data_IF_447288138933
#
_entry.id   IF_447288138933
#
_cell.length_a   1.000
_cell.length_b   1.000
_cell.length_c   1.000
_cell.angle_alpha   90.00
_cell.angle_beta   90.00
_cell.angle_gamma   90.00
#
_symmetry.space_group_name_H-M   'P 1'
#
loop_
_entity.id
_entity.type
_entity.pdbx_description
1 polymer ?
#
# COMPACT_ATOMS: atom_id res chain seq x y z
N UNK A 1 15.07 17.06 -4.02
CA UNK A 1 13.72 16.45 -4.17
C UNK A 1 13.62 15.34 -2.43
N UNK A 2 12.34 16.04 -1.88
CA UNK A 2 11.75 15.56 -0.58
C UNK A 2 11.13 14.18 -0.92
N UNK A 3 11.12 12.73 -0.75
CA UNK A 3 9.76 11.60 -1.01
C UNK A 3 9.47 11.38 0.06
N UNK A 4 8.31 10.90 0.35
CA UNK A 4 7.88 10.21 1.69
C UNK A 4 7.12 8.81 1.31
N UNK A 5 7.48 8.12 1.99
CA UNK A 5 6.71 6.42 1.56
C UNK A 5 5.93 6.05 3.04
N UNK A 6 5.00 6.00 2.31
CA UNK A 6 4.09 5.17 3.87
C UNK A 6 3.82 4.16 3.86
N UNK A 7 4.32 3.31 4.83
CA UNK A 7 4.49 1.68 4.79
C UNK A 7 4.94 1.16 4.58
N UNK A 8 6.95 1.94 4.81
CA UNK A 8 7.52 1.52 4.13
C UNK A 8 8.30 0.22 4.31
N UNK A 9 7.94 -0.22 5.34
CA UNK A 9 8.22 -1.54 5.59
C UNK A 9 7.28 -2.56 4.99
N UNK A 10 6.32 -2.22 5.00
CA UNK A 10 5.01 -3.33 4.13
C UNK A 10 5.96 -4.24 2.77
N UNK A 11 5.87 -4.63 1.98
CA UNK A 11 5.75 -5.55 0.69
C UNK A 11 6.15 -4.48 -0.50
N UNK A 12 4.96 -3.68 -1.02
CA UNK A 12 5.52 -2.57 -2.12
C UNK A 12 6.14 -1.27 -1.66
N UNK A 13 6.14 -0.88 -0.35
CA UNK A 13 6.86 0.16 0.32
C UNK A 13 8.30 -0.28 0.57
N UNK A 14 8.50 -1.69 0.61
CA UNK A 14 10.14 -1.92 0.56
C UNK A 14 10.71 -1.56 -0.77
N UNK A 15 10.30 -2.64 -1.57
CA UNK A 15 10.71 -2.12 -3.00
C UNK A 15 10.84 -0.58 -4.01
N UNK A 16 9.78 -0.26 -3.34
CA UNK A 16 9.80 1.56 -3.74
C UNK A 16 11.63 2.41 -3.12
N UNK A 17 11.22 1.79 -2.06
CA UNK A 17 12.89 2.29 -1.17
C UNK A 17 13.72 1.69 -1.71
N UNK A 18 13.95 0.37 -2.28
CA UNK A 18 14.88 0.14 -3.01
C UNK A 18 15.30 0.61 -4.64
N UNK A 19 14.12 1.04 -5.00
CA UNK A 19 14.37 1.94 -5.88
C UNK A 19 14.51 3.32 -5.96
N UNK A 20 13.89 3.79 -5.18
CA UNK A 20 14.22 5.41 -4.71
C UNK A 20 16.09 5.11 -4.03
N UNK A 21 16.51 4.72 -3.84
CA UNK A 21 17.76 4.40 -3.07
C UNK A 21 18.79 4.15 -4.46
N UNK A 22 18.58 3.40 -5.41
CA UNK A 22 19.24 2.99 -6.99
C UNK A 22 19.12 4.13 -7.62
N UNK A 23 17.83 5.11 -8.12
CA UNK A 23 17.65 6.51 -8.35
C UNK A 23 18.71 7.59 -7.73
N UNK A 24 19.10 7.48 -6.29
CA UNK A 24 19.34 8.60 -5.71
C UNK A 24 21.31 8.02 -6.09
N UNK A 25 21.61 6.90 -6.14
CA UNK A 25 22.98 6.64 -6.29
C UNK A 25 23.10 6.63 -8.12
N UNK A 26 22.50 6.13 -8.68
CA UNK A 26 22.64 6.93 -10.12
C UNK A 26 22.28 8.04 -11.25
N UNK A 27 21.86 9.54 -10.16
CA UNK A 27 21.69 10.67 -10.59
C UNK A 27 22.04 11.37 -9.81
N UNK A 28 22.47 12.80 -10.13
CA UNK A 28 23.57 13.97 -9.46
C UNK A 28 21.86 14.67 -8.83
N UNK A 29 21.31 13.91 -8.42
CA UNK A 29 20.09 14.78 -8.15
C UNK A 29 19.65 14.39 -6.60
N UNK A 30 20.20 15.48 -5.77
CA UNK A 30 19.67 15.29 -4.40
C UNK A 30 18.22 15.42 -3.42
N UNK A 31 17.98 13.56 -3.62
CA UNK A 31 16.64 13.47 -3.60
C UNK A 31 17.28 12.94 -1.71
N UNK A 32 16.13 12.95 -1.33
CA UNK A 32 15.95 12.82 0.62
C UNK A 32 14.37 11.72 0.64
N UNK A 33 15.12 10.56 0.98
CA UNK A 33 14.04 9.45 1.14
C UNK A 33 13.56 9.46 2.67
N UNK A 34 12.20 9.64 2.58
CA UNK A 34 11.89 9.15 3.92
C UNK A 34 10.30 8.27 3.94
N UNK A 35 10.62 7.59 5.20
CA UNK A 35 9.99 6.56 5.08
C UNK A 35 8.72 6.42 6.34
N UNK A 36 7.83 5.96 6.35
CA UNK A 36 7.03 5.39 7.98
C UNK A 36 7.03 4.44 8.07
N UNK A 37 6.71 4.00 9.75
CA UNK A 37 7.02 2.23 10.14
C UNK A 37 5.81 2.73 11.47
N UNK A 38 4.94 1.96 11.82
CA UNK A 38 4.92 1.75 13.32
C UNK A 38 5.69 1.74 14.14
N UNK A 39 6.55 2.03 15.29
CA UNK A 39 7.62 2.05 16.48
C UNK A 39 7.66 0.70 16.61
N UNK A 40 6.73 0.25 17.49
CA UNK A 40 6.48 -1.17 17.90
C UNK A 40 6.38 -2.42 16.95
N UNK A 41 5.61 -1.81 16.03
CA UNK A 41 4.43 -2.41 15.29
C UNK A 41 4.84 -3.19 13.87
N UNK A 42 6.24 -2.34 13.61
CA UNK A 42 6.10 -2.61 12.44
C UNK A 42 7.81 -3.67 12.53
N UNK A 43 7.42 -4.58 11.15
CA UNK A 43 8.85 -5.85 11.03
C UNK A 43 9.60 -5.06 10.64
N UNK A 44 11.19 -5.00 10.92
CA UNK A 44 12.14 -4.27 9.54
C UNK A 44 13.02 -5.16 8.94
N UNK A 45 12.35 -6.38 9.21
CA UNK A 45 12.91 -7.94 8.53
C UNK A 45 13.29 -7.27 6.91
N UNK A 46 12.29 -6.95 6.01
CA UNK A 46 12.39 -6.91 4.71
C UNK A 46 13.02 -5.31 3.90
N UNK A 47 13.64 -4.51 5.35
CA UNK A 47 14.29 -3.19 5.11
C UNK A 47 15.90 -2.99 5.88
N UNK A 48 16.09 -4.42 6.52
CA UNK A 48 17.12 -3.78 7.53
C UNK A 48 18.48 -3.15 6.54
N UNK A 49 18.71 -4.06 5.09
CA UNK A 49 19.47 -3.10 4.62
C UNK A 49 19.46 -1.94 3.65
N UNK A 50 18.16 -1.19 4.18
CA UNK A 50 18.07 0.15 3.81
C UNK A 50 18.15 1.29 5.04
N UNK A 51 18.31 0.86 6.16
CA UNK A 51 18.02 1.49 7.26
C UNK A 51 19.23 2.87 7.61
N UNK A 52 20.33 2.78 7.00
CA UNK A 52 21.20 3.70 6.71
C UNK A 52 20.98 4.93 5.82
N UNK A 53 19.95 4.63 4.65
CA UNK A 53 19.60 5.29 3.20
C UNK A 53 18.39 6.17 3.57
N UNK A 54 17.86 5.72 4.21
CA UNK A 54 16.12 6.66 4.82
C UNK A 54 16.19 7.01 6.00
N UNK A 55 15.51 7.92 5.92
CA UNK A 55 14.88 8.99 7.48
C UNK A 55 14.24 8.20 7.46
N UNK A 56 13.92 7.08 9.05
CA UNK A 56 12.98 6.87 9.14
C UNK A 56 12.49 7.62 10.10
N UNK A 57 10.80 7.90 9.97
CA UNK A 57 9.70 8.22 10.98
C UNK A 57 9.05 7.46 11.28
N UNK A 58 8.13 7.68 12.71
CA UNK A 58 7.32 7.05 13.85
C UNK A 58 6.08 7.46 13.35
N UNK A 59 4.76 6.81 12.77
CA UNK A 59 3.71 7.05 12.43
C UNK A 59 2.71 6.29 12.15
N UNK A 60 1.69 6.55 13.07
CA UNK A 60 0.44 5.54 12.87
C UNK A 60 -0.37 6.89 11.82
N UNK A 61 -0.85 6.15 10.53
CA UNK A 61 -1.55 7.18 9.66
C UNK A 61 -2.89 7.52 10.57
N UNK A 62 -3.40 6.78 11.40
CA UNK A 62 -4.76 6.88 11.72
C UNK A 62 -4.70 7.81 13.03
N UNK A 63 -3.59 8.50 13.30
CA UNK A 63 -2.56 9.30 14.22
C UNK A 63 -2.90 10.86 13.48
N UNK A 64 -3.69 11.65 13.61
CA UNK A 64 -4.22 12.79 12.78
C UNK A 64 -2.75 13.70 12.90
N UNK A 65 -2.26 13.54 14.63
CA UNK A 65 -1.89 14.96 14.99
C UNK A 65 -0.24 14.06 14.37
N UNK A 66 -0.34 13.57 14.59
CA UNK A 66 1.01 12.46 14.09
C UNK A 66 1.28 12.67 12.45
N UNK A 67 0.43 12.23 11.63
CA UNK A 67 0.43 12.56 10.64
C UNK A 67 0.47 14.28 10.06
N UNK A 68 -0.53 15.14 10.39
CA UNK A 68 -0.22 16.78 10.34
C UNK A 68 1.88 16.94 10.60
N UNK A 69 2.36 16.81 11.83
CA UNK A 69 3.40 16.89 12.18
C UNK A 69 4.58 16.38 11.42
N UNK A 70 4.22 15.34 10.74
CA UNK A 70 5.44 14.29 9.62
C UNK A 70 5.35 15.54 8.17
N UNK A 71 4.00 15.90 7.87
CA UNK A 71 3.78 16.18 6.27
C UNK A 71 4.54 17.85 6.95
N UNK A 72 3.73 18.57 7.78
CA UNK A 72 4.69 19.99 8.00
C UNK A 72 5.71 20.12 8.77
N UNK A 73 6.47 19.12 8.67
CA UNK A 73 8.43 19.03 8.84
C UNK A 73 8.66 18.39 7.98
N UNK A 74 8.41 17.55 6.86
CA UNK A 74 8.89 17.05 6.10
C UNK A 74 7.99 17.93 4.58
N UNK A 75 7.38 18.25 4.72
CA UNK A 75 7.17 19.06 3.07
C UNK A 75 7.05 18.38 2.00
N UNK A 76 6.97 16.90 1.73
CA UNK A 76 7.27 16.34 0.49
C UNK A 76 6.97 16.44 -0.54
N UNK A 77 7.72 17.10 -1.94
CA UNK A 77 7.77 17.22 -3.32
C UNK A 77 6.71 15.69 -3.87
N UNK A 78 6.90 14.73 -3.37
CA UNK A 78 6.28 13.35 -3.66
C UNK A 78 6.42 11.96 -2.61
N UNK A 79 4.97 11.89 -2.54
CA UNK A 79 4.69 11.30 -1.73
C UNK A 79 4.00 9.34 -1.92
N UNK A 80 4.25 8.76 -1.75
CA UNK A 80 3.73 7.31 -2.12
C UNK A 80 2.73 6.67 -0.68
N UNK A 81 1.52 6.73 -1.08
CA UNK A 81 0.52 6.02 0.00
C UNK A 81 0.34 5.13 0.32
N UNK A 82 1.22 3.81 0.57
CA UNK A 82 1.52 2.67 0.43
C UNK A 82 0.70 1.85 1.76
N UNK A 83 0.46 2.65 3.01
CA UNK A 83 0.34 1.97 4.67
C UNK A 83 -1.07 1.90 4.11
N UNK A 84 -1.69 0.66 4.46
CA UNK A 84 -3.24 0.29 4.09
C UNK A 84 -3.18 -1.17 4.92
N UNK A 85 -4.35 -1.24 5.49
CA UNK A 85 -4.46 -3.13 5.58
C UNK A 85 -5.37 -3.30 4.61
N UNK A 86 -4.52 -4.71 3.63
CA UNK A 86 -4.53 -5.38 2.04
C UNK A 86 -4.74 -6.20 2.45
N UNK A 87 -5.23 -7.77 3.49
CA UNK A 87 -5.36 -8.51 3.56
C UNK A 87 -6.81 -8.40 3.60
N UNK A 88 -7.45 -9.41 2.37
CA UNK A 88 -9.28 -9.77 2.51
C UNK A 88 -9.68 -10.09 3.41
N UNK A 89 -8.98 -11.08 4.17
CA UNK A 89 -10.06 -11.94 4.87
C UNK A 89 -10.38 -11.18 6.23
N UNK A 90 -9.58 -10.77 6.71
CA UNK A 90 -9.48 -10.35 8.28
C UNK A 90 -10.95 -8.73 8.16
N UNK A 91 -11.09 -8.64 7.37
CA UNK A 91 -11.76 -7.51 6.78
C UNK A 91 -12.98 -7.64 7.14
N UNK A 92 -13.82 -8.72 7.47
CA UNK A 92 -14.67 -9.51 7.71
C UNK A 92 -15.34 -9.52 9.10
N UNK A 93 -13.98 -9.65 9.50
CA UNK A 93 -14.09 -9.60 11.48
C UNK A 93 -13.73 -8.18 11.87
N UNK A 94 -13.29 -7.44 11.12
CA UNK A 94 -12.62 -6.16 11.58
C UNK A 94 -12.91 -5.14 10.69
N UNK A 95 -13.77 -5.16 10.06
CA UNK A 95 -14.62 -4.04 9.21
C UNK A 95 -14.24 -2.64 9.39
N UNK A 96 -14.64 -2.12 10.61
CA UNK A 96 -14.21 -0.67 11.45
C UNK A 96 -12.19 -0.28 11.03
N UNK A 97 -11.62 -1.42 11.28
CA UNK A 97 -10.10 -1.34 11.80
C UNK A 97 -9.78 -0.87 10.25
N UNK A 98 -10.28 -1.61 8.92
CA UNK A 98 -9.92 -1.66 7.78
C UNK A 98 -10.35 0.04 6.91
N UNK A 99 -11.95 0.52 7.52
CA UNK A 99 -12.25 2.13 7.42
C UNK A 99 -11.28 2.82 8.01
N UNK A 100 -10.83 2.70 9.24
CA UNK A 100 -9.89 4.02 10.13
C UNK A 100 -8.72 3.67 9.10
N UNK A 101 -7.62 2.80 8.88
CA UNK A 101 -6.54 2.66 8.34
C UNK A 101 -7.03 3.30 7.15
N UNK A 102 -7.54 2.62 5.94
CA UNK A 102 -8.01 2.60 4.64
C UNK A 102 -8.45 4.14 4.16
N UNK A 103 -9.34 4.54 4.79
CA UNK A 103 -10.34 5.78 4.34
C UNK A 103 -9.65 6.86 5.44
N UNK A 104 -9.78 6.79 6.64
CA UNK A 104 -9.34 7.94 7.78
C UNK A 104 -8.34 7.94 7.60
N UNK A 105 -7.09 7.10 7.76
CA UNK A 105 -5.63 7.34 7.58
C UNK A 105 -5.71 8.22 5.95
N UNK A 106 -6.24 7.74 5.17
CA UNK A 106 -6.39 8.52 3.88
C UNK A 106 -6.41 10.44 4.14
N UNK A 107 -7.13 9.87 4.25
CA UNK A 107 -8.41 11.21 4.62
C UNK A 107 -7.10 12.38 5.22
N UNK A 108 -6.50 11.89 6.65
CA UNK A 108 -5.52 12.47 7.64
C UNK A 108 -3.98 13.13 6.32
N UNK A 109 -3.99 12.20 5.70
CA UNK A 109 -2.67 12.23 4.88
C UNK A 109 -2.81 13.72 3.78
N UNK A 110 -4.26 13.18 2.83
CA UNK A 110 -5.01 14.30 2.44
C UNK A 110 -5.02 15.35 2.85
N UNK A 111 -5.71 15.43 4.03
CA UNK A 111 -5.74 16.52 4.81
C UNK A 111 -4.50 17.81 5.05
N UNK A 112 -3.58 16.60 6.03
CA UNK A 112 -2.23 17.30 6.11
C UNK A 112 -1.15 17.74 4.92
N UNK A 113 -1.68 17.41 3.74
CA UNK A 113 -0.89 17.52 2.35
C UNK A 113 -1.66 18.71 1.82
N UNK A 114 -3.24 18.83 2.35
CA UNK A 114 -3.75 20.33 1.29
C UNK A 114 -3.53 21.36 2.40
N UNK A 115 -2.49 21.24 3.37
CA UNK A 115 -2.47 22.65 4.25
C UNK A 115 -0.97 22.60 4.77
N UNK A 116 0.09 21.76 4.55
CA UNK A 116 1.31 21.90 4.76
C UNK A 116 2.72 22.08 3.50
N UNK A 117 1.56 20.84 2.43
CA UNK A 117 2.36 20.48 1.45
C UNK A 117 1.44 20.64 -0.38
N UNK A 118 0.58 21.63 -0.47
CA UNK A 118 -0.06 21.47 -1.30
C UNK A 118 0.08 21.31 -2.90
N UNK A 119 1.52 21.55 -3.52
CA UNK A 119 2.03 21.12 -4.73
C UNK A 119 2.65 19.63 -4.67
N UNK A 120 2.54 18.62 -3.10
CA UNK A 120 3.19 17.22 -3.35
C UNK A 120 2.30 16.88 -4.11
N UNK A 121 3.10 15.98 -5.43
CA UNK A 121 2.36 14.47 -5.79
C UNK A 121 2.15 13.43 -5.22
N UNK A 122 0.49 13.20 -4.69
CA UNK A 122 0.67 11.32 -4.03
C UNK A 122 0.13 10.59 -4.97
N UNK A 123 0.73 9.54 -4.71
CA UNK A 123 0.46 8.68 -5.33
C UNK A 123 -0.48 7.60 -4.32
N UNK A 124 -1.72 6.94 -5.05
CA UNK A 124 -2.85 6.17 -3.93
C UNK A 124 -2.60 4.84 -5.02
N UNK A 125 -2.55 3.89 -4.10
CA UNK A 125 -3.08 2.54 -4.64
C UNK A 125 -4.08 1.92 -4.10
N UNK A 126 -5.54 1.89 -4.74
CA UNK A 126 -6.78 0.93 -4.96
C UNK A 126 -6.53 -0.46 -5.00
N UNK A 127 -7.43 -1.07 -5.48
CA UNK A 127 -7.36 -2.63 -5.67
C UNK A 127 -8.77 -3.04 -7.22
N UNK A 128 -7.85 -4.19 -7.12
CA UNK A 128 -8.84 -4.56 -8.69
C UNK A 128 -10.17 -5.49 -8.03
N UNK A 129 -10.13 -5.69 -6.68
CA UNK A 129 -11.59 -6.08 -5.20
C UNK A 129 -12.42 -4.72 -5.71
N UNK A 130 -11.94 -3.45 -6.57
CA UNK A 130 -13.02 -2.68 -6.44
C UNK A 130 -14.00 -2.95 -7.46
N UNK A 131 -13.42 -3.76 -8.45
CA UNK A 131 -14.91 -4.14 -9.31
C UNK A 131 -15.62 -5.49 -8.94
N UNK A 132 -15.02 -6.24 -8.19
CA UNK A 132 -15.96 -7.43 -7.80
C UNK A 132 -16.04 -8.49 -8.80
N UNK A 133 -16.71 -8.89 -8.90
CA UNK A 133 -17.26 -10.20 -9.45
C UNK A 133 -17.41 -9.75 -11.08
N UNK A 134 -16.68 -10.01 -12.15
CA UNK A 134 -16.66 -9.45 -13.35
C UNK A 134 -17.21 -10.68 -14.24
N UNK A 135 -17.79 -10.49 -14.94
CA UNK A 135 -18.16 -11.42 -16.05
C UNK A 135 -17.65 -11.32 -17.42
N UNK A 136 -17.59 -12.65 -18.10
CA UNK A 136 -16.62 -12.59 -19.30
C UNK A 136 -17.13 -11.71 -20.25
N UNK A 137 -18.36 -11.10 -20.59
CA UNK A 137 -18.62 -10.31 -20.85
C UNK A 137 -18.65 -8.88 -21.06
N UNK A 138 -18.10 -8.67 -20.04
CA UNK A 138 -17.33 -7.63 -19.04
C UNK A 138 -15.67 -7.39 -19.49
N UNK A 139 -14.81 -7.87 -19.89
CA UNK A 139 -13.57 -8.12 -20.19
C UNK A 139 -13.24 -7.45 -21.53
N UNK A 140 -12.37 -6.19 -21.61
CA UNK A 140 -11.60 -6.23 -20.64
C UNK A 140 -11.61 -5.29 -19.59
N UNK A 141 -11.36 -5.36 -18.24
CA UNK A 141 -11.64 -4.17 -17.32
C UNK A 141 -10.97 -2.73 -17.94
N UNK A 142 -11.57 -1.81 -17.66
CA UNK A 142 -11.16 -0.20 -18.19
C UNK A 142 -11.83 0.26 -16.59
N UNK A 143 -11.10 1.30 -17.01
CA UNK A 143 -11.12 2.65 -16.08
C UNK A 143 -12.96 3.07 -15.84
N UNK A 144 -13.65 2.61 -16.59
CA UNK A 144 -15.17 2.99 -16.62
C UNK A 144 -15.87 1.50 -16.15
N UNK A 145 -15.46 0.47 -15.93
CA UNK A 145 -16.13 -0.55 -15.49
C UNK A 145 -16.76 -0.20 -14.23
N UNK A 146 -17.82 -0.33 -13.79
CA UNK A 146 -18.59 -0.46 -12.75
C UNK A 146 -17.94 -0.51 -11.29
N UNK A 147 -18.01 -0.06 -10.30
CA UNK A 147 -17.76 -0.64 -9.14
C UNK A 147 -18.74 -1.14 -8.25
N UNK A 148 -17.82 -2.88 -8.14
CA UNK A 148 -19.34 -3.65 -7.48
C UNK A 148 -18.76 -4.70 -6.19
N UNK A 149 -17.82 -4.22 -5.36
CA UNK A 149 -17.71 -4.81 -4.02
C UNK A 149 -18.29 -5.73 -3.36
N UNK A 150 -17.45 -7.29 -3.27
CA UNK A 150 -17.80 -8.15 -2.46
C UNK A 150 -17.33 -8.41 -1.61
N UNK A 151 -16.78 -7.22 -0.81
CA UNK A 151 -15.99 -7.52 0.38
C UNK A 151 -15.86 -6.10 1.24
N UNK A 152 -15.34 -6.17 2.45
CA UNK A 152 -15.44 -4.72 3.58
C UNK A 152 -14.28 -4.28 2.74
N UNK A 153 -12.99 -5.15 2.97
CA UNK A 153 -11.87 -4.43 1.73
C UNK A 153 -11.97 -3.89 0.85
N UNK A 154 -12.36 -3.98 -0.48
CA UNK A 154 -12.67 -3.51 -1.41
C UNK A 154 -14.10 -2.03 -1.30
N UNK A 155 -14.52 -2.01 -0.12
CA UNK A 155 -15.74 -1.03 0.02
C UNK A 155 -14.91 0.14 0.59
N UNK A 156 -13.76 -0.64 1.43
CA UNK A 156 -13.01 0.54 2.38
C UNK A 156 -11.45 1.31 0.59
N UNK A 157 -11.28 0.64 -0.14
CA UNK A 157 -10.42 0.92 -1.46
C UNK A 157 -11.23 1.91 -1.97
N UNK A 158 -13.04 1.66 -2.18
CA UNK A 158 -13.08 2.24 -3.23
C UNK A 158 -13.50 3.68 -2.49
N UNK A 159 -13.68 3.78 -1.33
CA UNK A 159 -13.94 4.84 -0.71
C UNK A 159 -12.92 5.83 -0.39
N UNK A 160 -11.53 4.95 -0.08
CA UNK A 160 -10.17 5.97 -0.36
C UNK A 160 -9.77 6.08 -2.18
N UNK A 161 -10.01 5.76 -3.13
CA UNK A 161 -10.23 6.07 -4.05
C UNK A 161 -10.75 7.47 -4.47
N UNK A 162 -12.66 7.08 -4.19
CA UNK A 162 -13.55 8.32 -4.44
C UNK A 162 -13.12 9.74 -3.26
N UNK A 163 -12.54 9.58 -2.13
CA UNK A 163 -11.99 10.35 -1.90
C UNK A 163 -10.89 11.54 -1.88
N UNK A 164 -10.16 10.59 -2.48
CA UNK A 164 -8.96 11.23 -3.22
C UNK A 164 -9.23 12.00 -4.22
N UNK A 165 -10.49 11.63 -4.94
CA UNK A 165 -11.03 12.25 -6.23
C UNK A 165 -11.35 13.58 -5.92
N UNK A 166 -12.59 13.91 -4.56
CA UNK A 166 -13.04 14.64 -3.96
C UNK A 166 -11.71 16.05 -3.74
N UNK A 167 -10.66 15.50 -3.08
CA UNK A 167 -9.52 16.54 -2.94
C UNK A 167 -8.90 16.78 -3.99
N UNK A 168 -8.76 15.95 -5.20
CA UNK A 168 -7.93 16.45 -6.57
C UNK A 168 -9.42 17.70 -6.91
N UNK A 169 -10.49 17.71 -6.81
CA UNK A 169 -11.30 18.08 -7.28
C UNK A 169 -11.67 19.47 -6.81
N UNK A 170 -11.82 19.18 -5.74
CA UNK A 170 -11.90 20.29 -4.87
C UNK A 170 -11.13 21.29 -4.20
N UNK A 171 -9.91 20.91 -3.64
CA UNK A 171 -8.54 21.22 -3.36
C UNK A 171 -7.62 21.35 -4.37
N UNK A 172 -7.37 21.11 -5.39
CA UNK A 172 -6.03 20.77 -6.21
C UNK A 172 -5.53 19.81 -6.03
N UNK A 173 -5.45 19.11 -4.90
CA UNK A 173 -4.27 18.09 -5.11
C UNK A 173 -3.61 17.29 -6.38
N UNK A 174 -2.23 16.91 -6.30
CA UNK A 174 -1.55 16.26 -7.35
C UNK A 174 -2.10 15.04 -6.97
N UNK A 175 -3.18 14.38 -7.11
CA UNK A 175 -3.37 12.81 -7.07
C UNK A 175 -3.28 12.07 -7.74
N UNK A 176 -2.75 10.78 -7.82
CA UNK A 176 -2.58 9.72 -8.63
C UNK A 176 -3.25 8.71 -8.19
N UNK A 177 -4.42 8.64 -8.88
CA UNK A 177 -5.31 7.20 -8.30
C UNK A 177 -4.89 5.74 -9.34
N UNK A 178 -4.53 4.91 -8.43
CA UNK A 178 -4.53 3.32 -9.01
C UNK A 178 -5.13 2.20 -8.77
N UNK A 179 -5.78 1.58 -9.05
CA UNK A 179 -6.77 0.50 -9.64
C UNK A 179 -5.78 -1.00 -9.85
N UNK A 180 -4.52 -0.92 -8.84
CA UNK A 180 -4.18 -2.27 -9.21
C UNK A 180 -4.61 -3.68 -8.97
N UNK A 181 -4.05 -4.66 -10.00
CA UNK A 181 -4.18 -6.11 -9.95
C UNK A 181 -3.60 -6.86 -8.73
N UNK A 182 -3.58 -7.83 -8.65
CA UNK A 182 -2.67 -8.59 -7.83
C UNK A 182 -1.22 -8.46 -8.40
N UNK A 183 -0.42 -8.65 -7.21
CA UNK A 183 0.56 -8.75 -7.72
C UNK A 183 1.62 -9.25 -6.59
N UNK A 184 2.81 -10.51 -7.18
CA UNK A 184 3.41 -11.10 -6.25
C UNK A 184 4.67 -10.65 -6.10
N UNK A 185 5.66 -11.92 -5.04
CA UNK A 185 7.17 -11.10 -5.37
C UNK A 185 7.94 -11.56 -3.63
N UNK A 186 9.17 -11.14 -3.76
CA UNK A 186 9.77 -11.63 -2.97
C UNK A 186 9.43 -10.17 -1.58
N UNK A 187 9.46 -10.59 -0.32
CA UNK A 187 8.85 -10.21 0.96
C UNK A 187 7.35 -10.18 0.61
N UNK A 188 6.76 -10.93 -0.13
CA UNK A 188 5.17 -10.80 0.33
C UNK A 188 4.72 -11.91 1.89
N UNK A 189 4.02 -11.18 2.14
CA UNK A 189 3.49 -11.97 3.81
C UNK A 189 3.13 -13.21 3.05
N UNK A 190 3.60 -14.59 3.86
CA UNK A 190 3.15 -15.85 3.72
C UNK A 190 1.86 -16.07 3.70
N UNK A 191 0.87 -15.25 4.03
CA UNK A 191 -0.22 -16.00 4.28
C UNK A 191 -1.28 -14.90 3.10
N UNK A 192 -0.54 -14.74 1.93
CA UNK A 192 -0.96 -14.65 0.66
C UNK A 192 -0.88 -15.89 -0.07
N UNK A 193 -1.63 -16.37 -1.04
CA UNK A 193 -2.27 -17.59 -1.85
C UNK A 193 -0.30 -18.17 -1.89
N UNK A 194 0.11 -16.73 -3.34
CA UNK A 194 1.28 -17.75 -3.89
C UNK A 194 2.44 -17.66 -3.27
N UNK A 195 2.76 -16.67 -2.41
CA UNK A 195 3.97 -16.62 -0.94
C UNK A 195 3.58 -17.68 -0.29
N UNK A 196 2.46 -17.73 0.06
CA UNK A 196 2.36 -19.06 1.14
C UNK A 196 2.54 -20.59 0.47
N UNK A 197 2.47 -20.49 -0.99
CA UNK A 197 3.23 -21.56 -1.57
C UNK A 197 4.16 -21.80 -1.22
N UNK A 198 5.37 -20.79 -2.34
CA UNK A 198 6.74 -20.83 -1.39
C UNK A 198 6.63 -21.19 -0.42
N UNK A 199 6.43 -20.33 0.75
CA UNK A 199 6.69 -20.59 1.81
C UNK A 199 6.79 -22.09 2.30
N UNK A 200 5.42 -22.64 1.77
CA UNK A 200 4.98 -24.13 2.03
C UNK A 200 6.10 -25.15 1.73
N UNK A 201 6.21 -24.83 0.26
CA UNK A 201 7.95 -25.45 -0.33
C UNK A 201 9.33 -25.40 0.39
N UNK A 202 9.38 -24.24 0.44
CA UNK A 202 10.48 -24.05 1.05
C UNK A 202 10.90 -24.87 2.88
N UNK A 203 9.66 -24.58 3.32
CA UNK A 203 9.79 -25.26 4.55
C UNK A 203 10.05 -27.08 4.91
N UNK A 204 9.38 -27.51 3.21
CA UNK A 204 8.94 -29.06 2.65
C UNK A 204 10.58 -29.72 2.33
N UNK A 205 11.12 -28.82 1.91
CA UNK A 205 12.82 -28.76 1.57
C UNK A 205 13.98 -28.96 2.26
N UNK A 206 13.15 -27.83 3.95
CA UNK A 206 14.25 -28.03 4.43
C UNK A 206 13.98 -29.29 5.86
N UNK A 207 13.02 -29.76 5.31
CA UNK A 207 12.07 -31.14 6.49
C UNK A 207 11.68 -30.31 7.73
N UNK A 208 11.02 -29.33 7.67
CA UNK A 208 10.60 -28.42 8.34
C UNK A 208 8.91 -28.72 8.37
N UNK A 209 8.40 -28.87 7.25
CA UNK A 209 7.30 -29.59 7.33
C UNK A 209 6.79 -31.18 6.48
N UNK A 210 5.72 -31.58 6.58
CA UNK A 210 5.60 -32.92 5.78
C UNK A 210 5.31 -32.51 4.00
N UNK A 211 5.49 -33.25 3.04
CA UNK A 211 5.43 -33.23 2.11
C UNK A 211 3.83 -33.24 1.50
N UNK A 212 3.56 -32.03 2.19
CA UNK A 212 1.57 -31.84 1.52
C UNK A 212 1.81 -30.57 1.82
N UNK A 213 1.45 -30.01 0.39
CA UNK A 213 0.96 -28.46 0.34
C UNK A 213 -0.53 -28.68 0.96
N UNK A 214 -1.07 -27.46 1.48
CA UNK A 214 -1.80 -27.35 1.62
C UNK A 214 -2.31 -25.87 0.92
N UNK A 215 -3.63 -25.86 0.37
CA UNK A 215 -3.56 -24.81 -0.72
C UNK A 215 -5.66 -24.21 -0.48
N UNK A 216 -5.75 -23.33 -0.90
CA UNK A 216 -7.16 -22.88 -0.96
C UNK A 216 -8.05 -22.96 -1.97
N UNK A 217 -8.95 -22.69 -2.32
CA UNK A 217 -10.00 -22.84 -3.27
C UNK A 217 -8.72 -23.03 -5.13
N UNK A 218 -8.66 -24.20 -5.53
CA UNK A 218 -7.74 -24.08 -6.98
C UNK A 218 -8.27 -23.41 -8.38
N UNK A 219 -9.60 -23.25 -8.29
CA UNK A 219 -10.72 -22.58 -8.97
C UNK A 219 -10.74 -21.78 -9.76
N UNK A 220 -9.82 -20.77 -8.69
CA UNK A 220 -10.29 -19.01 -8.79
C UNK A 220 -8.81 -18.82 -10.17
N UNK A 221 -9.83 -17.71 -10.75
CA UNK A 221 -8.77 -17.47 -11.60
C UNK A 221 -8.58 -16.08 -11.27
N UNK A 222 -7.02 -15.43 -11.41
CA UNK A 222 -7.07 -14.29 -10.74
C UNK A 222 -5.74 -13.98 -12.14
N UNK A 223 -5.86 -11.95 -11.81
CA UNK A 223 -5.16 -11.46 -12.73
C UNK A 223 -4.05 -10.80 -12.28
N UNK A 224 -2.72 -11.02 -12.64
CA UNK A 224 -1.24 -10.72 -11.94
C UNK A 224 -0.42 -9.82 -12.74
#
# INVERSE_FOLDING_TARGET
MKVLVTGGTGFVGSHILDHLIELQSSSDSSLEIYATRRYHLSRRDKVIHLQKNIKWVDCDITDSIAVNRIISEIRPDRLFHMAAESFVSPSWDHPHRYMDVNYNGTVNILDALKNFAPNCRILIPGSGEEYGDILESELPISDRTPLKPVNPYAVTKIAQDLISFVYFRSYNLNVIRLRTFNHEGPRREHYFGIASYCYQIAKMEHGLQELKLRVGHTGDKRNF
#
